data_IF_776230803835
#
_entry.id   IF_776230803835
#
_cell.length_a   1.000
_cell.length_b   1.000
_cell.length_c   1.000
_cell.angle_alpha   90.00
_cell.angle_beta   90.00
_cell.angle_gamma   90.00
#
_symmetry.space_group_name_H-M   'P 1'
#
loop_
_entity.id
_entity.type
_entity.pdbx_description
1 polymer ?
#
# COMPACT_ATOMS: atom_id res chain seq x y z
N UNK A 1 -2.73 11.09 34.38
CA UNK A 1 -3.59 10.99 33.54
C UNK A 1 -3.78 11.29 32.29
N UNK A 2 -3.19 10.85 31.51
CA UNK A 2 -2.84 10.94 30.40
C UNK A 2 -4.46 10.48 29.40
N UNK A 3 -5.63 11.96 28.85
CA UNK A 3 -6.96 11.97 28.73
C UNK A 3 -6.69 11.57 26.81
N UNK A 4 -7.22 10.31 27.12
CA UNK A 4 -7.32 9.96 25.60
C UNK A 4 -8.20 10.84 24.71
N UNK A 5 -7.70 11.37 23.55
CA UNK A 5 -8.67 12.04 23.00
C UNK A 5 -9.79 11.70 22.62
N UNK A 6 -11.03 12.30 22.77
CA UNK A 6 -12.09 11.40 21.60
C UNK A 6 -12.18 11.19 20.61
N UNK A 7 -12.00 10.39 19.86
CA UNK A 7 -12.19 9.67 19.02
C UNK A 7 -13.75 10.03 18.65
N UNK A 8 -13.87 10.99 17.31
CA UNK A 8 -14.96 10.56 16.95
C UNK A 8 -15.82 9.72 16.14
N UNK A 9 -16.73 8.90 17.24
CA UNK A 9 -17.13 7.50 17.09
C UNK A 9 -17.84 7.70 15.37
N UNK A 10 -17.17 7.04 14.64
CA UNK A 10 -17.67 7.10 13.13
C UNK A 10 -19.34 6.17 13.10
N UNK A 11 -20.03 6.94 12.77
CA UNK A 11 -21.80 6.51 12.55
C UNK A 11 -21.64 5.47 11.17
N UNK A 12 -22.58 3.80 11.68
CA UNK A 12 -22.60 3.10 10.82
C UNK A 12 -23.49 4.12 9.65
N UNK A 13 -22.96 3.35 8.43
CA UNK A 13 -23.85 3.90 7.18
C UNK A 13 -23.93 2.61 6.55
N UNK A 14 -25.11 2.99 5.70
CA UNK A 14 -25.20 1.63 4.64
C UNK A 14 -25.08 1.62 3.39
N UNK A 15 -25.16 1.25 2.36
CA UNK A 15 -24.34 0.85 1.13
C UNK A 15 -25.10 2.33 0.37
N UNK A 16 -26.53 2.64 0.27
CA UNK A 16 -27.19 3.64 0.19
C UNK A 16 -26.22 5.11 0.35
N UNK A 17 -26.45 5.05 1.62
CA UNK A 17 -25.67 6.18 2.25
C UNK A 17 -23.86 7.03 1.78
N UNK A 18 -23.85 5.40 1.48
CA UNK A 18 -22.33 5.54 1.10
C UNK A 18 -22.32 6.33 -0.08
N UNK A 19 -22.90 5.54 -1.22
CA UNK A 19 -23.33 6.14 -2.40
C UNK A 19 -23.86 7.73 -2.46
N UNK A 20 -24.61 7.99 -1.70
CA UNK A 20 -25.07 9.13 -1.11
C UNK A 20 -24.00 10.38 -1.12
N UNK A 21 -23.01 9.66 -0.30
CA UNK A 21 -22.17 10.24 0.33
C UNK A 21 -20.67 10.57 -0.58
N UNK A 22 -20.19 9.56 -1.09
CA UNK A 22 -19.89 10.08 -2.37
C UNK A 22 -20.42 11.03 -3.50
N UNK A 23 -21.20 11.04 -3.75
CA UNK A 23 -22.08 11.88 -4.94
C UNK A 23 -22.43 13.29 -4.01
N UNK A 24 -22.71 13.29 -3.13
CA UNK A 24 -22.19 14.72 -1.97
C UNK A 24 -20.90 15.10 -2.01
N UNK A 25 -19.91 14.49 -2.09
CA UNK A 25 -18.24 14.75 -2.66
C UNK A 25 -18.28 14.98 -4.21
N UNK A 26 -19.10 15.23 -4.83
CA UNK A 26 -19.01 15.66 -6.78
C UNK A 26 -18.23 14.47 -7.27
N UNK A 27 -18.59 13.04 -6.80
CA UNK A 27 -18.00 12.10 -7.43
C UNK A 27 -18.95 11.50 -8.28
N UNK A 28 -18.53 11.79 -9.87
CA UNK A 28 -19.04 11.31 -10.70
C UNK A 28 -19.54 9.75 -10.61
N UNK A 29 -20.77 9.05 -10.63
CA UNK A 29 -20.68 7.93 -10.67
C UNK A 29 -22.62 7.40 -10.86
N UNK A 30 -22.29 6.34 -11.35
CA UNK A 30 -23.79 5.35 -11.65
C UNK A 30 -23.81 4.69 -9.93
N UNK A 31 -25.24 4.54 -9.80
CA UNK A 31 -25.92 4.27 -8.42
C UNK A 31 -25.76 2.43 -8.55
N UNK A 32 -26.24 1.97 -9.68
CA UNK A 32 -25.77 0.28 -9.28
C UNK A 32 -24.33 0.08 -9.50
N UNK A 33 -23.71 0.43 -10.06
CA UNK A 33 -22.32 0.10 -10.59
C UNK A 33 -21.67 0.39 -9.03
N UNK A 34 -21.61 1.57 -8.24
CA UNK A 34 -21.57 1.93 -7.39
C UNK A 34 -21.57 1.18 -5.80
N UNK A 35 -23.09 0.77 -5.58
CA UNK A 35 -23.51 -0.53 -4.90
C UNK A 35 -23.03 -1.57 -5.31
N UNK A 36 -23.10 -2.17 -6.35
CA UNK A 36 -21.83 -3.54 -6.69
C UNK A 36 -20.76 -3.43 -5.88
N UNK A 37 -19.83 -2.62 -6.32
CA UNK A 37 -18.69 -1.88 -5.71
C UNK A 37 -18.58 -2.13 -4.35
N UNK A 38 -19.11 -1.25 -3.78
CA UNK A 38 -19.50 -1.63 -2.32
C UNK A 38 -19.83 -2.84 -1.62
N UNK A 39 -20.53 -3.45 -2.20
CA UNK A 39 -20.75 -4.92 -2.03
C UNK A 39 -19.70 -6.16 -1.68
N UNK A 40 -18.92 -5.42 -2.67
CA UNK A 40 -17.39 -6.25 -2.87
C UNK A 40 -15.66 -5.83 -2.61
N UNK A 41 -16.12 -4.47 -2.40
CA UNK A 41 -14.67 -4.09 -1.84
C UNK A 41 -14.63 -2.76 -0.55
N UNK A 42 -15.74 -3.08 -0.26
CA UNK A 42 -16.25 -1.60 0.78
C UNK A 42 -15.59 -0.26 0.81
N UNK A 43 -16.30 0.40 1.57
CA UNK A 43 -16.41 1.89 1.32
C UNK A 43 -14.63 2.30 1.79
N UNK A 44 -14.29 1.24 3.05
CA UNK A 44 -12.98 1.18 3.86
C UNK A 44 -11.95 1.52 2.88
N UNK A 45 -11.60 0.44 1.98
CA UNK A 45 -10.68 -0.27 1.17
C UNK A 45 -11.10 0.79 0.02
N UNK A 46 -12.31 1.11 -0.57
CA UNK A 46 -12.03 2.11 -1.87
C UNK A 46 -11.48 3.87 -1.42
N UNK A 47 -12.27 4.16 -0.38
CA UNK A 47 -11.69 5.17 0.24
C UNK A 47 -9.70 5.81 0.45
N UNK A 48 -9.42 4.51 0.37
CA UNK A 48 -8.05 4.46 0.44
C UNK A 48 -7.41 4.81 -0.88
N UNK A 49 -8.45 4.83 -2.08
CA UNK A 49 -7.64 4.76 -3.67
C UNK A 49 -8.59 6.25 -3.72
N UNK A 50 -9.74 6.50 -3.54
CA UNK A 50 -10.17 7.80 -3.09
C UNK A 50 -9.19 9.01 -3.31
N UNK A 51 -8.41 8.63 -2.14
CA UNK A 51 -8.03 10.04 -1.85
C UNK A 51 -6.81 10.38 -2.75
N UNK A 52 -6.56 9.90 -4.10
CA UNK A 52 -5.66 10.78 -4.57
C UNK A 52 -6.56 11.66 -5.98
N UNK A 53 -8.05 11.16 -5.98
CA UNK A 53 -8.56 12.24 -6.31
C UNK A 53 -9.42 13.06 -5.71
N UNK A 54 -9.36 13.13 -4.58
CA UNK A 54 -9.98 14.30 -3.58
C UNK A 54 -9.04 15.75 -3.47
N UNK A 55 -9.75 16.80 -3.34
CA UNK A 55 -9.01 18.47 -3.13
C UNK A 55 -8.42 18.55 -2.09
N UNK A 56 -7.31 19.17 -1.72
CA UNK A 56 -6.80 19.19 -0.55
C UNK A 56 -7.01 17.99 0.14
N UNK A 57 -6.53 16.70 0.33
CA UNK A 57 -6.35 15.25 0.76
C UNK A 57 -5.58 15.60 1.78
N UNK A 58 -4.31 16.16 1.58
CA UNK A 58 -2.92 16.08 2.85
C UNK A 58 -3.68 17.38 3.99
N UNK A 59 -4.57 17.63 4.05
CA UNK A 59 -5.68 19.21 4.51
C UNK A 59 -6.38 18.60 4.87
N UNK A 60 -6.78 17.17 4.56
CA UNK A 60 -8.41 16.62 5.22
C UNK A 60 -9.45 17.06 4.21
N UNK A 61 -9.07 17.68 3.29
CA UNK A 61 -10.33 17.57 2.12
C UNK A 61 -11.42 16.62 1.84
N UNK A 62 -12.66 16.48 1.23
CA UNK A 62 -12.84 15.06 1.22
C UNK A 62 -13.62 15.29 -0.47
N UNK A 63 -13.75 16.64 -0.65
CA UNK A 63 -14.19 16.47 -2.15
C UNK A 63 -13.61 16.08 -3.13
N UNK A 64 -14.03 15.59 -4.67
CA UNK A 64 -13.66 15.14 -5.49
C UNK A 64 -12.81 16.66 -6.34
N UNK A 65 -11.49 16.26 -6.96
CA UNK A 65 -11.47 17.12 -7.82
C UNK A 65 -12.60 16.83 -8.97
N UNK A 66 -12.86 18.02 -9.87
CA UNK A 66 -13.87 18.11 -10.82
C UNK A 66 -13.45 16.98 -11.86
N UNK A 67 -14.19 16.17 -12.16
CA UNK A 67 -13.88 15.43 -13.83
C UNK A 67 -14.04 13.56 -12.69
N UNK A 68 -13.30 13.83 -11.80
CA UNK A 68 -13.16 12.11 -10.80
C UNK A 68 -14.22 11.54 -11.53
N UNK A 69 -14.01 10.07 -11.24
CA UNK A 69 -15.07 9.16 -11.48
C UNK A 69 -14.86 7.94 -10.84
N UNK A 70 -16.21 7.34 -10.83
CA UNK A 70 -16.11 5.88 -10.10
C UNK A 70 -14.90 5.31 -10.57
N UNK A 71 -15.10 5.26 -11.97
CA UNK A 71 -14.51 4.42 -12.80
C UNK A 71 -12.73 4.30 -12.56
N UNK A 72 -12.66 5.46 -12.55
CA UNK A 72 -10.99 6.05 -12.30
C UNK A 72 -10.52 4.94 -10.48
N UNK A 73 -11.47 5.42 -9.76
CA UNK A 73 -10.86 4.36 -8.30
C UNK A 73 -11.03 3.19 -8.73
N UNK A 74 -12.43 2.52 -9.29
CA UNK A 74 -12.03 1.05 -9.24
C UNK A 74 -11.04 0.60 -10.32
N UNK A 75 -10.51 1.32 -11.26
CA UNK A 75 -9.91 1.39 -11.93
C UNK A 75 -7.89 0.96 -11.05
N UNK A 76 -7.81 2.26 -10.55
CA UNK A 76 -6.67 1.75 -9.43
C UNK A 76 -6.71 0.96 -8.71
N UNK A 77 -8.08 0.11 -7.95
CA UNK A 77 -8.07 -0.56 -7.13
C UNK A 77 -7.86 -1.83 -7.90
N UNK A 78 -8.25 -2.61 -9.07
CA UNK A 78 -7.84 -3.32 -9.73
C UNK A 78 -6.55 -3.61 -10.13
N UNK A 79 -6.01 -2.47 -10.37
CA UNK A 79 -4.67 -2.67 -10.62
C UNK A 79 -3.78 -2.80 -9.72
N UNK A 80 -4.06 -2.32 -8.44
CA UNK A 80 -3.70 -2.69 -7.21
C UNK A 80 -3.73 -4.11 -6.54
N UNK A 81 -5.00 -4.55 -7.34
CA UNK A 81 -5.04 -6.38 -7.34
C UNK A 81 -4.11 -7.60 -8.02
N UNK A 82 -3.96 -6.73 -9.29
CA UNK A 82 -3.81 -7.52 -10.38
C UNK A 82 -1.86 -7.18 -9.85
N UNK A 83 -1.27 -6.26 -8.98
CA UNK A 83 0.10 -6.08 -8.68
C UNK A 83 0.24 -6.72 -7.62
N UNK A 84 -0.50 -7.05 -6.57
CA UNK A 84 -0.65 -7.99 -5.57
C UNK A 84 -0.39 -9.47 -5.81
N UNK A 85 -0.83 -9.95 -6.62
CA UNK A 85 -1.14 -11.23 -7.16
C UNK A 85 -0.09 -11.14 -7.94
N UNK A 86 0.68 -10.48 -8.49
CA UNK A 86 2.13 -10.61 -9.51
C UNK A 86 3.27 -10.42 -8.32
N UNK A 87 3.00 -10.39 -7.15
CA UNK A 87 4.20 -10.03 -6.14
C UNK A 87 4.18 -10.86 -5.61
N UNK A 88 2.79 -11.39 -5.09
CA UNK A 88 2.85 -12.40 -4.14
C UNK A 88 3.61 -14.15 -4.39
N UNK A 89 3.50 -14.08 -5.58
CA UNK A 89 3.54 -15.07 -6.34
C UNK A 89 5.26 -15.20 -6.13
N UNK A 90 5.87 -14.20 -6.44
CA UNK A 90 7.32 -13.84 -7.08
C UNK A 90 8.54 -13.93 -5.32
N UNK A 91 7.25 -12.92 -4.26
CA UNK A 91 8.18 -12.41 -3.27
C UNK A 91 7.99 -14.39 -2.68
N UNK A 92 7.01 -15.15 -2.58
CA UNK A 92 6.93 -16.56 -1.81
C UNK A 92 8.33 -16.96 -1.92
N UNK A 93 8.85 -17.26 -3.48
CA UNK A 93 9.56 -17.53 -4.23
C UNK A 93 11.42 -17.24 -3.22
N UNK A 94 10.89 -15.57 -2.78
CA UNK A 94 12.69 -14.93 -2.73
C UNK A 94 12.25 -14.91 -1.11
N UNK A 95 11.23 -14.91 -0.64
CA UNK A 95 11.05 -15.22 0.93
C UNK A 95 11.75 -16.79 1.19
N UNK A 96 11.65 -17.66 0.90
CA UNK A 96 11.84 -19.20 0.66
C UNK A 96 13.44 -19.34 0.72
N UNK A 97 14.00 -18.71 -0.48
CA UNK A 97 15.60 -18.50 -0.99
C UNK A 97 16.36 -17.62 -0.24
N UNK A 98 15.80 -16.58 0.86
CA UNK A 98 16.25 -15.69 1.73
C UNK A 98 16.43 -16.28 2.85
N UNK A 99 15.03 -17.23 3.78
CA UNK A 99 15.15 -17.94 4.75
C UNK A 99 16.50 -19.29 4.36
N UNK A 100 16.62 -19.69 3.40
CA UNK A 100 17.23 -21.00 3.12
C UNK A 100 19.16 -20.09 3.42
N UNK A 101 18.96 -19.32 2.31
CA UNK A 101 20.28 -19.00 2.42
C UNK A 101 21.19 -17.67 4.13
N UNK A 102 20.11 -17.66 4.45
CA UNK A 102 20.19 -16.98 6.02
C UNK A 102 20.65 -18.02 6.74
N UNK A 103 19.56 -18.83 6.68
CA UNK A 103 19.98 -20.24 7.93
C UNK A 103 21.16 -20.78 7.76
N UNK A 104 21.74 -21.29 6.30
CA UNK A 104 22.95 -21.55 5.67
C UNK A 104 24.10 -20.62 6.56
N UNK A 105 24.10 -18.89 5.89
CA UNK A 105 24.43 -17.80 6.84
C UNK A 105 25.02 -18.26 7.94
N UNK A 106 23.91 -18.13 8.96
CA UNK A 106 24.06 -18.13 10.36
C UNK A 106 24.50 -19.20 11.10
N UNK A 107 24.51 -20.68 10.46
CA UNK A 107 24.79 -21.65 10.53
C UNK A 107 25.93 -21.75 10.16
N UNK A 108 26.64 -21.32 9.69
CA UNK A 108 28.39 -21.03 8.97
C UNK A 108 28.75 -20.07 10.12
N UNK A 109 28.59 -19.23 10.51
CA UNK A 109 28.98 -17.83 11.38
C UNK A 109 29.01 -18.24 12.89
N UNK A 110 28.15 -19.02 13.23
CA UNK A 110 27.67 -18.82 14.79
C UNK A 110 28.49 -19.50 15.61
N UNK A 111 29.85 -19.30 15.43
CA UNK A 111 31.56 -19.45 16.53
C UNK A 111 31.91 -17.93 16.99
N UNK A 112 31.12 -17.01 16.23
CA UNK A 112 31.03 -15.48 16.53
C UNK A 112 29.74 -14.46 17.11
N UNK A 113 28.41 -15.70 16.98
CA UNK A 113 27.85 -14.79 17.20
C UNK A 113 26.78 -13.55 16.72
N UNK A 114 27.43 -12.58 15.93
CA UNK A 114 27.14 -11.35 15.34
C UNK A 114 26.22 -11.55 14.02
N UNK A 115 25.02 -11.23 13.91
CA UNK A 115 24.48 -11.53 12.70
C UNK A 115 24.68 -10.19 11.88
N UNK A 116 24.66 -9.89 10.32
CA UNK A 116 24.90 -8.66 9.83
C UNK A 116 23.59 -7.85 9.91
N UNK A 117 24.03 -6.62 10.71
CA UNK A 117 22.25 -5.86 10.66
C UNK A 117 21.46 -5.45 9.22
N UNK A 118 22.31 -5.20 8.26
CA UNK A 118 21.67 -5.50 7.34
C UNK A 118 21.01 -6.57 6.47
N UNK A 119 21.34 -7.59 6.63
CA UNK A 119 20.56 -8.79 6.65
C UNK A 119 19.20 -9.38 6.72
N UNK A 120 19.52 -8.50 8.29
CA UNK A 120 17.89 -8.88 9.18
C UNK A 120 17.38 -7.14 8.43
N UNK A 121 17.81 -6.30 8.04
CA UNK A 121 16.59 -5.06 7.39
C UNK A 121 16.27 -5.78 6.55
N UNK A 122 16.90 -6.31 5.68
CA UNK A 122 16.10 -7.11 4.20
C UNK A 122 15.36 -8.09 4.18
N UNK A 123 15.16 -9.02 5.11
CA UNK A 123 14.70 -10.12 5.25
C UNK A 123 12.99 -9.53 5.84
N UNK A 124 13.32 -8.49 6.87
CA UNK A 124 11.98 -8.02 7.52
C UNK A 124 11.34 -6.83 6.26
N UNK A 125 12.18 -6.33 5.22
CA UNK A 125 11.22 -5.62 4.48
C UNK A 125 10.86 -6.66 3.27
N UNK A 126 11.03 -7.76 3.19
CA UNK A 126 10.67 -8.51 2.47
C UNK A 126 9.62 -9.48 2.75
N UNK A 127 9.32 -9.40 4.06
CA UNK A 127 8.17 -10.06 5.14
C UNK A 127 7.12 -9.47 5.02
N UNK A 128 7.54 -7.72 5.37
CA UNK A 128 6.59 -6.53 5.56
C UNK A 128 5.92 -6.80 4.29
N UNK A 129 6.48 -6.67 2.89
CA UNK A 129 6.11 -6.37 1.52
C UNK A 129 5.02 -7.87 1.51
N UNK A 130 5.67 -9.00 1.06
CA UNK A 130 5.17 -10.02 1.53
C UNK A 130 3.48 -10.18 1.85
N UNK A 131 3.52 -9.84 3.14
CA UNK A 131 2.40 -9.76 4.24
C UNK A 131 1.53 -8.82 3.61
N UNK A 132 2.06 -7.66 3.29
CA UNK A 132 0.64 -6.69 2.40
C UNK A 132 -0.05 -7.53 1.55
N UNK A 133 1.08 -7.83 0.60
CA UNK A 133 0.22 -8.80 -0.52
C UNK A 133 -0.88 -9.64 -0.37
N UNK A 134 -0.55 -10.32 0.93
CA UNK A 134 -1.34 -11.38 1.30
C UNK A 134 -2.18 -11.19 1.63
N UNK A 135 -2.10 -9.64 3.18
CA UNK A 135 -3.39 -9.12 3.68
C UNK A 135 -4.12 -7.89 2.76
N UNK A 136 -4.10 -8.56 1.32
CA UNK A 136 -4.55 -7.46 0.47
C UNK A 136 -4.61 -6.04 0.46
N UNK A 137 -3.29 -5.73 0.82
CA UNK A 137 -3.22 -4.17 1.55
C UNK A 137 -2.94 -2.99 0.60
N UNK A 138 -3.22 -2.01 0.46
CA UNK A 138 -3.00 -0.96 -0.91
C UNK A 138 -1.63 -1.01 -1.15
N UNK A 139 -0.94 -1.30 -2.08
CA UNK A 139 0.15 -1.23 -2.56
C UNK A 139 1.27 0.08 -3.33
N UNK A 140 -0.11 1.03 -3.95
CA UNK A 140 0.17 2.03 -4.74
C UNK A 140 0.53 3.28 -3.57
N UNK A 141 1.42 4.41 -4.01
CA UNK A 141 2.47 4.90 -3.14
C UNK A 141 2.44 4.55 -1.76
N UNK A 142 2.74 3.61 -1.22
CA UNK A 142 3.30 2.84 -0.16
C UNK A 142 4.94 3.11 0.08
N UNK A 143 5.68 3.62 0.60
CA UNK A 143 6.70 3.24 1.08
C UNK A 143 6.80 2.43 2.37
N UNK A 144 7.82 1.36 2.08
CA UNK A 144 8.28 0.58 2.83
C UNK A 144 9.01 1.53 4.30
N UNK A 145 8.31 0.98 5.80
CA UNK A 145 9.01 1.10 6.50
C UNK A 145 9.97 0.55 6.91
N UNK A 146 11.13 0.75 7.61
CA UNK A 146 12.48 -0.20 7.93
C UNK A 146 13.00 -0.63 6.74
N UNK A 147 13.00 -0.14 5.02
CA UNK A 147 13.68 -0.41 4.25
C UNK A 147 15.13 -0.78 4.54
N UNK A 148 16.03 -1.56 4.21
CA UNK A 148 17.59 -1.55 4.24
C UNK A 148 17.33 -0.46 3.11
N UNK A 149 19.27 -0.24 2.94
CA UNK A 149 19.92 0.96 2.43
C UNK A 149 19.67 -0.07 0.95
N UNK A 150 19.41 0.95 -0.35
CA UNK A 150 19.66 0.15 -1.39
C UNK A 150 21.06 0.48 -1.75
N UNK A 151 21.70 -1.13 -2.02
CA UNK A 151 23.22 -0.84 -2.10
C UNK A 151 23.33 -0.28 -3.41
N UNK A 152 24.53 0.44 -4.11
CA UNK A 152 24.85 1.76 -4.22
C UNK A 152 25.02 1.07 -5.78
N UNK A 153 25.12 0.21 -6.33
CA UNK A 153 25.34 -0.29 -7.70
C UNK A 153 23.69 -0.22 -8.25
N UNK A 154 22.88 -0.75 -7.26
CA UNK A 154 21.80 -1.00 -7.74
C UNK A 154 21.22 0.79 -8.38
N UNK A 155 21.47 1.48 -6.96
CA UNK A 155 20.61 3.16 -6.91
C UNK A 155 21.53 3.67 -8.55
N UNK A 156 22.65 3.56 -8.66
CA UNK A 156 23.58 4.09 -9.78
C UNK A 156 22.60 3.07 -11.19
N UNK A 157 22.36 1.88 -11.04
CA UNK A 157 21.83 1.37 -12.46
C UNK A 157 20.06 2.04 -12.62
N UNK A 158 19.75 2.30 -11.56
CA UNK A 158 18.23 3.01 -11.64
C UNK A 158 18.11 4.46 -11.77
N UNK A 159 19.10 5.38 -11.13
CA UNK A 159 19.51 6.77 -11.64
C UNK A 159 19.68 6.86 -13.58
N UNK A 160 20.40 5.69 -13.76
CA UNK A 160 21.02 5.95 -15.21
C UNK A 160 19.59 5.29 -15.90
N UNK A 161 18.62 4.93 -15.51
CA UNK A 161 17.49 4.40 -16.24
C UNK A 161 16.72 5.24 -16.38
N UNK A 162 16.10 5.51 -15.30
CA UNK A 162 15.44 6.74 -14.88
C UNK A 162 15.61 8.50 -14.62
N UNK A 163 16.45 8.77 -14.68
CA UNK A 163 16.96 10.25 -13.98
C UNK A 163 17.00 10.43 -12.75
N UNK A 164 16.87 11.62 -12.78
CA UNK A 164 16.64 12.36 -11.18
C UNK A 164 15.26 12.43 -10.36
N UNK A 165 14.55 11.67 -11.33
CA UNK A 165 12.93 12.22 -11.35
C UNK A 165 12.59 10.85 -9.94
N UNK A 166 13.35 10.83 -9.25
CA UNK A 166 13.09 9.35 -8.05
C UNK A 166 13.70 9.99 -6.65
N UNK A 167 13.70 11.53 -6.46
CA UNK A 167 14.17 12.71 -5.48
C UNK A 167 13.11 13.17 -5.01
N UNK A 168 11.99 12.28 -4.66
CA UNK A 168 10.68 12.96 -4.36
C UNK A 168 10.75 12.68 -2.98
N UNK A 169 10.38 13.51 -1.76
CA UNK A 169 10.99 13.65 -0.03
C UNK A 169 9.94 12.73 0.21
#
# INVERSE_FOLDING_TARGET
PVTRGGGVKKEWKSWEDQVALLKGRHLALDEGEALGLLRTASYYRLSGYARYFQQGAELGGNDFVAGSTLADIKMIHELGGRLRTMLASRLGRVEVMLRSQYAYAVGATMSDGDMPVWAAAEVLSFAYLRNRCAHHARLWNHSVIDAGATPNNVRQKTKRRFGNSMDVP
#
